data_IF_530808757956
#
_entry.id   IF_530808757956
#
_cell.length_a   1.000
_cell.length_b   1.000
_cell.length_c   1.000
_cell.angle_alpha   90.00
_cell.angle_beta   90.00
_cell.angle_gamma   90.00
#
_symmetry.space_group_name_H-M   'P 1'
#
loop_
_entity.id
_entity.type
_entity.pdbx_description
1 polymer ?
#
# COMPACT_ATOMS: atom_id res chain seq x y z
N UNK A 1 3.57 -9.77 -7.09
CA UNK A 1 3.74 -8.26 -6.16
C UNK A 1 4.05 -9.36 -4.40
N UNK A 2 4.69 -9.50 -3.76
CA UNK A 2 5.07 -9.20 -2.70
C UNK A 2 5.13 -8.55 -1.49
N UNK A 3 4.09 -8.31 -0.44
CA UNK A 3 4.14 -7.75 0.69
C UNK A 3 4.63 -8.85 1.94
N UNK A 4 5.85 -8.34 2.75
CA UNK A 4 6.37 -8.36 3.36
C UNK A 4 6.52 -7.96 5.17
N UNK A 5 6.70 -8.62 5.74
CA UNK A 5 6.87 -8.11 7.35
C UNK A 5 8.04 -7.88 7.33
N UNK A 6 8.61 -6.98 7.57
CA UNK A 6 10.02 -5.52 8.32
C UNK A 6 10.33 -6.29 9.10
N UNK A 7 9.69 -6.67 10.04
CA UNK A 7 10.14 -7.21 11.57
C UNK A 7 11.00 -8.32 11.48
N UNK A 8 9.96 -9.65 10.17
CA UNK A 8 10.44 -11.03 10.36
C UNK A 8 11.14 -10.88 8.80
N UNK A 9 10.87 -10.05 8.06
CA UNK A 9 11.71 -10.64 6.82
C UNK A 9 10.67 -11.81 6.27
N UNK A 10 9.54 -11.79 6.84
CA UNK A 10 8.79 -12.85 5.65
C UNK A 10 7.68 -12.62 4.73
N UNK A 11 7.52 -13.17 3.78
CA UNK A 11 6.73 -12.61 2.59
C UNK A 11 4.81 -13.28 3.33
N UNK A 12 4.12 -12.06 3.74
CA UNK A 12 3.15 -12.68 4.52
C UNK A 12 1.81 -12.43 3.30
N UNK A 13 1.88 -11.99 2.11
CA UNK A 13 0.95 -12.42 1.07
C UNK A 13 1.52 -12.06 -0.17
N UNK A 14 1.24 -12.77 -1.41
CA UNK A 14 1.49 -12.33 -2.90
C UNK A 14 0.19 -11.99 -3.95
N UNK A 15 0.53 -11.33 -4.56
CA UNK A 15 -0.54 -10.45 -5.22
C UNK A 15 0.01 -10.93 -6.75
N UNK A 16 -0.83 -11.17 -7.89
CA UNK A 16 -0.81 -11.08 -9.01
C UNK A 16 -0.33 -9.76 -9.81
N UNK A 17 -0.96 -8.59 -9.43
CA UNK A 17 -0.51 -7.11 -9.74
C UNK A 17 -0.16 -6.14 -8.59
N UNK A 18 0.40 -5.41 -9.29
CA UNK A 18 0.50 -4.10 -8.03
C UNK A 18 -1.26 -3.56 -7.80
N UNK A 19 -1.76 -3.25 -8.78
CA UNK A 19 -3.43 -2.87 -8.60
C UNK A 19 -4.12 -3.77 -7.83
N UNK A 20 -3.72 -4.93 -7.59
CA UNK A 20 -4.30 -6.28 -6.48
C UNK A 20 -3.93 -5.64 -5.04
N UNK A 21 -2.37 -5.57 -5.31
CA UNK A 21 -1.69 -5.13 -3.72
C UNK A 21 -2.06 -4.15 -2.88
N UNK A 22 -2.27 -3.22 -3.82
CA UNK A 22 -2.69 -1.67 -3.10
C UNK A 22 -4.32 -1.35 -3.06
N UNK A 23 -4.87 -2.77 -3.45
CA UNK A 23 -6.24 -2.68 -3.47
C UNK A 23 -6.48 -3.22 -1.83
N UNK A 24 -5.69 -4.38 -1.75
CA UNK A 24 -5.78 -5.27 -0.28
C UNK A 24 -5.16 -4.68 0.80
N UNK A 25 -4.52 -3.32 0.45
CA UNK A 25 -3.68 -2.50 1.31
C UNK A 25 -4.34 -1.28 1.97
N UNK A 26 -5.22 -0.72 0.87
CA UNK A 26 -6.00 0.21 1.21
C UNK A 26 -7.76 -0.30 1.99
N UNK A 27 -7.70 -1.76 1.62
CA UNK A 27 -8.75 -2.37 2.54
C UNK A 27 -8.66 -2.58 3.78
N UNK A 28 -6.75 -3.36 3.59
CA UNK A 28 -7.17 -3.32 4.98
C UNK A 28 -6.82 -1.90 5.95
N UNK A 29 -6.34 -1.37 5.73
CA UNK A 29 -6.44 0.15 6.04
C UNK A 29 -7.46 0.73 6.23
N UNK A 30 -8.95 0.43 5.24
CA UNK A 30 -10.22 0.76 6.22
C UNK A 30 -10.77 -0.28 7.18
N UNK A 31 -10.14 -1.64 7.12
CA UNK A 31 -10.84 -2.30 8.20
C UNK A 31 -10.31 -1.89 9.32
N UNK A 32 -9.14 -1.96 9.48
CA UNK A 32 -8.33 -2.01 10.53
C UNK A 32 -7.36 -0.90 11.25
N UNK A 33 -7.11 -0.02 9.95
CA UNK A 33 -6.86 1.45 10.43
C UNK A 33 -5.34 1.34 9.91
N UNK A 34 -4.51 2.63 9.74
CA UNK A 34 -3.34 2.75 8.61
C UNK A 34 -1.71 1.82 9.53
N UNK A 35 -2.44 1.66 10.96
CA UNK A 35 -1.75 1.22 11.80
C UNK A 35 -1.05 -0.24 11.64
N UNK A 36 -2.34 -0.85 11.06
CA UNK A 36 -2.33 -2.59 10.39
C UNK A 36 -0.95 -2.50 9.14
N UNK A 37 -1.23 -1.15 8.27
CA UNK A 37 -0.18 -1.23 7.43
C UNK A 37 1.83 -1.23 7.77
N UNK A 38 1.40 -0.60 9.18
CA UNK A 38 2.96 -0.31 9.28
C UNK A 38 4.03 -1.58 9.56
N UNK A 39 5.30 -0.90 8.92
CA UNK A 39 6.28 -2.03 9.20
C UNK A 39 5.98 -3.50 8.07
N UNK A 40 5.08 -2.92 7.16
CA UNK A 40 5.30 -3.85 5.89
C UNK A 40 5.88 -2.85 4.72
N UNK A 41 6.23 -4.13 3.99
CA UNK A 41 7.28 -3.48 2.61
C UNK A 41 6.23 -4.48 1.56
N UNK A 42 6.56 -3.42 0.24
CA UNK A 42 5.56 -4.15 -0.90
C UNK A 42 7.00 -4.06 -2.35
N UNK A 43 7.33 -5.67 -2.68
CA UNK A 43 8.06 -5.63 -3.83
C UNK A 43 7.62 -6.23 -5.14
N UNK A 44 8.36 -6.33 -6.17
CA UNK A 44 8.20 -6.83 -7.22
C UNK A 44 9.31 -7.78 -7.71
N UNK A 45 9.21 -9.45 -7.69
CA UNK A 45 10.35 -10.03 -8.79
C UNK A 45 10.22 -9.89 -10.32
N UNK A 46 11.41 -9.13 -10.69
CA UNK A 46 10.74 -9.35 -12.32
C UNK A 46 12.35 -9.78 -12.75
N UNK A 47 12.36 -10.50 -13.54
CA UNK A 47 13.95 -11.46 -13.85
C UNK A 47 14.50 -11.87 -13.01
N UNK A 48 13.44 -12.21 -11.90
CA UNK A 48 14.83 -12.84 -11.12
C UNK A 48 15.39 -12.28 -10.36
N UNK A 49 14.98 -10.75 -10.39
CA UNK A 49 15.45 -9.61 -9.23
C UNK A 49 14.41 -8.94 -8.72
N UNK A 50 14.88 -8.71 -7.23
CA UNK A 50 13.58 -8.09 -6.02
C UNK A 50 14.00 -6.68 -6.53
N UNK A 51 12.96 -6.16 -6.89
CA UNK A 51 12.50 -4.83 -6.84
C UNK A 51 11.49 -4.19 -5.73
N UNK A 52 11.83 -3.13 -4.76
CA UNK A 52 11.06 -2.71 -3.86
C UNK A 52 9.96 -1.47 -4.54
N UNK A 53 8.89 -1.23 -4.13
CA UNK A 53 8.00 -0.79 -4.73
C UNK A 53 7.82 0.97 -3.33
N UNK A 54 7.80 0.08 -2.14
CA UNK A 54 7.43 0.88 -1.09
C UNK A 54 7.69 0.23 0.20
N UNK A 55 8.44 0.83 1.24
CA UNK A 55 8.00 0.11 2.26
C UNK A 55 7.60 1.21 3.77
N UNK A 56 7.47 0.48 4.67
CA UNK A 56 6.83 1.72 6.06
C UNK A 56 6.12 2.70 5.97
N UNK A 57 6.84 4.09 6.25
CA UNK A 57 6.12 5.44 6.18
C UNK A 57 5.45 5.47 4.81
N UNK A 58 6.33 4.90 3.91
CA UNK A 58 6.18 5.46 1.93
C UNK A 58 4.84 4.33 1.73
N UNK A 59 4.91 3.40 2.09
CA UNK A 59 3.57 2.71 1.69
C UNK A 59 2.67 3.10 2.65
N UNK A 60 2.50 4.05 3.92
CA UNK A 60 1.63 3.77 4.38
C UNK A 60 0.96 5.73 4.34
N UNK A 61 1.83 6.33 3.93
CA UNK A 61 1.45 7.49 3.15
C UNK A 61 0.62 7.21 1.63
N UNK A 62 1.01 6.66 0.89
CA UNK A 62 0.82 6.02 -0.40
C UNK A 62 -0.99 5.84 -0.04
N UNK A 63 -1.03 4.84 0.71
CA UNK A 63 -2.02 4.19 1.29
C UNK A 63 -3.16 5.45 1.56
N UNK A 64 -2.84 6.11 2.38
CA UNK A 64 -3.19 7.33 3.10
C UNK A 64 -4.01 8.81 2.24
N UNK A 65 -3.03 9.04 1.19
CA UNK A 65 -3.43 9.55 0.17
C UNK A 65 -4.69 9.27 -0.74
N UNK A 66 -4.75 8.06 -0.93
CA UNK A 66 -5.53 7.21 -2.11
C UNK A 66 -6.75 7.30 -1.15
N UNK A 67 -6.33 7.20 -0.13
CA UNK A 67 -8.08 6.75 1.05
C UNK A 67 -8.88 8.30 1.52
N UNK A 68 -8.13 9.17 1.54
CA UNK A 68 -8.07 10.44 1.75
C UNK A 68 -8.62 11.13 0.03
N UNK A 69 -9.78 11.46 -0.11
CA UNK A 69 -10.21 12.27 -1.43
C UNK A 69 -9.53 13.35 -1.36
N UNK A 70 -8.96 13.81 -2.04
CA UNK A 70 -8.91 15.23 -2.52
C UNK A 70 -9.71 15.94 -2.17
N UNK A 71 -10.27 16.99 -1.51
CA UNK A 71 -11.72 17.27 -0.81
C UNK A 71 -11.79 18.25 -1.80
N UNK A 72 -12.47 17.95 -3.38
CA UNK A 72 -12.96 18.64 -4.48
C UNK A 72 -13.38 19.94 -4.14
N UNK A 73 -12.49 20.72 -4.24
CA UNK A 73 -12.74 22.43 -4.29
C UNK A 73 -13.43 22.57 -5.57
N UNK A 74 -14.99 22.00 -5.80
CA UNK A 74 -15.64 22.73 -6.85
C UNK A 74 -16.27 23.55 -6.35
N UNK A 75 -16.33 25.08 -6.10
CA UNK A 75 -16.11 26.67 -6.11
C UNK A 75 -18.03 26.32 -6.58
N UNK A 76 -19.15 26.68 -5.75
CA UNK A 76 -19.84 26.53 -6.55
C UNK A 76 -20.45 28.45 -6.87
N UNK A 77 -19.77 28.39 -8.19
CA UNK A 77 -19.88 29.41 -8.81
C UNK A 77 -21.80 29.42 -8.57
N UNK A 78 -22.23 30.49 -8.29
CA UNK A 78 -23.51 30.72 -8.09
C UNK A 78 -24.09 31.93 -9.66
#
# INVERSE_FOLDING_TARGET
MELFDLRTANVVANYTDENEAWAALRQAALEFGLEEIEGYGLSQVRDGHEMLIAMDDDLVQRVARELTPEMGVSESIL
#
